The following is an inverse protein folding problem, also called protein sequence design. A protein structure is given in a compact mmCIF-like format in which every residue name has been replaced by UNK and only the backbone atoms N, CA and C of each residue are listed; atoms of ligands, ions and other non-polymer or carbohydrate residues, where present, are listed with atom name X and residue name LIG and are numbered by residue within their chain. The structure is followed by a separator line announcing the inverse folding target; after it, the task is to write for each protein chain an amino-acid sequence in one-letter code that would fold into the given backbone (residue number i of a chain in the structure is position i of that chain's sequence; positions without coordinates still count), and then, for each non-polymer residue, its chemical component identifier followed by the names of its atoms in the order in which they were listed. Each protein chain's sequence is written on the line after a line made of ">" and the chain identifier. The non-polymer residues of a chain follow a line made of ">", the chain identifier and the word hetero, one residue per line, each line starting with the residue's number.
data_IF_166775720521
#
_entry.id   IF_166775720521
#
_cell.length_a   1.000
_cell.length_b   1.000
_cell.length_c   1.000
_cell.angle_alpha   90.00
_cell.angle_beta   90.00
_cell.angle_gamma   90.00
#
_symmetry.space_group_name_H-M   'P 1'
#
loop_
_entity.id
_entity.type
_entity.pdbx_description
1 polymer ?
#
# COMPACT_ATOMS: atom_id res chain seq x y z
N UNK A 1 4.30 -9.49 13.93
CA UNK A 1 4.39 -8.45 12.72
C UNK A 1 2.99 -7.76 12.25
N UNK A 2 3.43 -6.28 12.07
CA UNK A 2 2.04 -5.81 11.67
C UNK A 2 2.04 -5.54 10.33
N UNK A 3 1.08 -5.33 9.82
CA UNK A 3 0.79 -4.96 7.72
C UNK A 3 0.90 -4.03 7.89
N UNK A 4 1.67 -3.14 7.22
CA UNK A 4 1.46 -1.69 7.05
C UNK A 4 1.19 -1.39 5.60
N UNK A 5 -0.08 -0.37 4.86
CA UNK A 5 -0.19 -0.33 3.73
C UNK A 5 0.43 1.19 3.51
N UNK A 6 0.91 1.60 2.58
CA UNK A 6 0.54 3.42 2.56
C UNK A 6 -0.08 3.92 1.61
N UNK A 7 -0.66 4.88 2.09
CA UNK A 7 -1.43 5.67 1.07
C UNK A 7 -0.65 6.79 0.67
N UNK A 8 -0.35 6.88 -0.77
CA UNK A 8 0.08 8.65 -1.15
C UNK A 8 -1.01 9.39 -1.70
N UNK A 9 -0.26 10.49 -2.09
CA UNK A 9 -1.26 11.99 -2.77
C UNK A 9 -1.10 11.61 -4.16
N UNK A 10 0.65 11.27 -4.68
CA UNK A 10 0.94 10.88 -6.04
C UNK A 10 0.99 9.53 -6.79
N UNK A 11 0.47 9.10 -7.63
CA UNK A 11 1.24 7.76 -8.41
C UNK A 11 2.73 7.64 -8.51
N UNK A 12 4.07 8.50 -7.86
CA UNK A 12 5.24 8.09 -8.26
C UNK A 12 5.98 7.30 -8.24
N UNK A 13 6.55 6.49 -9.29
CA UNK A 13 7.60 5.30 -9.55
C UNK A 13 8.28 5.57 -8.15
N UNK A 14 9.21 6.87 -7.21
CA UNK A 14 10.17 6.74 -6.62
C UNK A 14 9.26 6.61 -4.80
N UNK A 15 7.85 7.02 -5.31
CA UNK A 15 7.31 6.72 -3.50
C UNK A 15 6.81 5.64 -3.30
N UNK A 16 6.59 4.40 -4.22
CA UNK A 16 6.16 3.29 -3.72
C UNK A 16 7.50 2.63 -3.09
N UNK A 17 9.06 2.89 -3.78
CA UNK A 17 10.24 2.68 -3.05
C UNK A 17 10.51 2.93 -2.22
N UNK A 18 10.38 4.25 -2.21
CA UNK A 18 10.26 5.04 -0.48
C UNK A 18 10.14 4.30 0.55
N UNK A 19 8.47 4.53 0.25
CA UNK A 19 7.40 3.44 0.89
C UNK A 19 7.74 2.01 1.69
N UNK A 20 8.40 1.10 0.75
CA UNK A 20 9.00 -0.31 0.68
C UNK A 20 10.25 -0.23 1.68
N UNK A 21 10.86 0.71 1.34
CA UNK A 21 12.55 0.60 1.82
C UNK A 21 12.19 1.05 3.34
N UNK A 22 11.44 1.55 3.61
CA UNK A 22 10.87 2.45 4.84
C UNK A 22 10.19 1.63 5.98
N UNK A 23 9.67 0.37 5.29
CA UNK A 23 9.44 -0.75 6.17
C UNK A 23 7.58 -1.36 5.95
N UNK A 24 7.44 -0.32 4.82
CA UNK A 24 5.53 -0.64 4.29
C UNK A 24 5.57 -1.91 3.89
N UNK A 25 4.83 -2.54 3.90
CA UNK A 25 4.39 -3.83 3.03
C UNK A 25 3.72 -3.90 2.07
N UNK A 26 3.13 -3.27 1.81
CA UNK A 26 2.29 -2.34 0.46
C UNK A 26 1.94 -1.24 0.39
N UNK A 27 1.63 -0.93 -1.38
CA UNK A 27 1.35 0.60 -1.16
C UNK A 27 -0.06 0.91 -2.31
N UNK A 28 -0.55 2.18 -1.98
CA UNK A 28 -1.72 2.47 -3.07
C UNK A 28 -1.79 3.65 -2.82
N UNK A 29 -1.81 4.34 -4.84
CA UNK A 29 -1.85 5.92 -4.70
C UNK A 29 -3.26 6.14 -4.65
N UNK A 30 -3.15 7.72 -4.11
CA UNK A 30 -4.69 8.65 -4.10
C UNK A 30 -5.21 8.79 -5.44
N UNK A 31 -6.33 8.80 -5.89
CA UNK A 31 -7.58 9.06 -4.83
C UNK A 31 -7.82 7.33 -4.73
N UNK A 32 -8.26 6.78 -3.65
CA UNK A 32 -8.19 5.33 -3.21
C UNK A 32 -9.02 4.90 -3.68
N UNK A 33 -8.63 3.87 -4.60
CA UNK A 33 -9.54 2.63 -5.35
C UNK A 33 -9.82 1.85 -3.86
N UNK A 34 -11.10 1.81 -3.60
CA UNK A 34 -11.57 1.34 -2.39
C UNK A 34 -11.91 -0.50 -2.61
N UNK A 35 -11.79 -0.96 -3.91
CA UNK A 35 -12.04 -2.57 -4.22
C UNK A 35 -10.72 -2.99 -4.57
N UNK A 36 -9.73 -1.55 -5.10
CA UNK A 36 -8.45 -2.62 -4.99
C UNK A 36 -7.47 -2.48 -3.33
N UNK A 37 -8.14 -1.96 -2.72
CA UNK A 37 -7.50 -1.29 -1.13
C UNK A 37 -8.17 -3.04 -0.45
N UNK A 38 -9.62 -3.14 -0.53
CA UNK A 38 -10.19 -4.25 -0.27
C UNK A 38 -9.30 -5.66 -0.62
N UNK A 39 -8.78 -5.88 -1.71
CA UNK A 39 -8.17 -7.15 -2.31
C UNK A 39 -7.21 -6.80 -1.78
N UNK A 40 -6.14 -6.00 -1.74
CA UNK A 40 -5.00 -5.77 -0.56
C UNK A 40 -5.32 -6.56 0.85
N UNK A 41 -6.32 -6.05 1.37
CA UNK A 41 -6.71 -5.97 2.90
C UNK A 41 -6.61 -7.79 2.53
N UNK A 42 -7.77 -8.35 1.91
CA UNK A 42 -7.46 -9.68 1.82
C UNK A 42 -6.78 -10.53 2.12
N UNK A 43 -5.78 -10.10 0.96
CA UNK A 43 -4.29 -10.87 1.17
C UNK A 43 -3.15 -10.64 2.17
N UNK A 44 -3.61 -9.43 2.60
CA UNK A 44 -2.53 -9.44 3.78
C UNK A 44 -3.47 -9.98 5.31
N UNK A 45 -4.68 -10.27 5.37
CA UNK A 45 -5.23 -10.62 6.10
C UNK A 45 -5.02 -12.22 6.46
N UNK A 46 -5.11 -12.84 4.98
CA UNK A 46 -5.08 -14.26 4.88
C UNK A 46 -3.77 -14.88 4.62
N UNK A 47 -3.09 -14.27 4.87
CA UNK A 47 -1.68 -14.71 5.60
C UNK A 47 -0.93 -14.95 6.90
#
# INVERSE_FOLDING_TARGET
>A
NLTIIALTAKAMQNDRQKCIEAGANDYIPKPVDVERLFSLMRVWLSK
#
